data_IF_170492129010
#
_entry.id   IF_170492129010
#
_cell.length_a   1.000
_cell.length_b   1.000
_cell.length_c   1.000
_cell.angle_alpha   90.00
_cell.angle_beta   90.00
_cell.angle_gamma   90.00
#
_symmetry.space_group_name_H-M   'P 1'
#
loop_
_entity.id
_entity.type
_entity.pdbx_description
1 polymer ?
#
# COMPACT_ATOMS: atom_id res chain seq x y z
N UNK A 1 -6.61 0.93 -0.67
CA UNK A 1 -7.97 -0.26 -0.70
C UNK A 1 -6.93 -1.69 -1.07
N UNK A 2 -5.91 -1.38 -1.91
CA UNK A 2 -5.34 -3.49 -2.01
C UNK A 2 -5.56 -4.20 -1.19
N UNK A 3 -4.28 -4.24 -0.12
CA UNK A 3 -4.24 -4.27 1.38
C UNK A 3 -5.92 -5.14 1.60
N UNK A 4 -6.81 -4.03 1.91
CA UNK A 4 -8.07 -4.50 2.03
C UNK A 4 -8.53 -5.85 1.56
N UNK A 5 -9.02 -5.21 0.41
CA UNK A 5 -9.70 -6.40 -0.40
C UNK A 5 -8.61 -7.36 -0.92
N UNK A 6 -7.44 -7.39 -0.54
CA UNK A 6 -6.58 -8.89 -0.91
C UNK A 6 -7.03 -9.36 0.91
N UNK A 7 -7.17 -8.77 1.75
CA UNK A 7 -7.10 -9.77 2.90
C UNK A 7 -8.55 -9.93 2.88
N UNK A 8 -10.08 -9.13 2.56
CA UNK A 8 -11.02 -9.80 2.33
C UNK A 8 -11.54 -10.34 1.49
N UNK A 9 -10.65 -10.91 0.55
CA UNK A 9 -10.86 -11.37 -0.77
C UNK A 9 -11.82 -10.76 -1.55
N UNK A 10 -11.84 -9.71 -1.64
CA UNK A 10 -13.05 -8.58 -2.58
C UNK A 10 -12.46 -8.38 -4.10
N UNK A 11 -13.76 -8.65 -4.81
CA UNK A 11 -13.97 -9.35 -6.02
C UNK A 11 -12.83 -8.02 -6.90
N UNK A 12 -13.24 -7.00 -6.78
CA UNK A 12 -12.30 -5.38 -6.87
C UNK A 12 -10.68 -5.84 -7.08
N UNK A 13 -10.44 -6.15 -6.38
CA UNK A 13 -8.96 -6.80 -6.74
C UNK A 13 -8.63 -7.37 -7.77
N UNK A 14 -7.65 -7.13 -8.76
CA UNK A 14 -7.27 -7.69 -10.39
C UNK A 14 -6.85 -8.78 -10.11
N UNK A 15 -6.71 -9.62 -10.96
CA UNK A 15 -6.25 -10.88 -10.82
C UNK A 15 -4.46 -10.41 -11.21
N UNK A 16 -4.09 -9.58 -11.64
CA UNK A 16 -2.69 -9.31 -11.84
C UNK A 16 -2.48 -8.96 -10.44
N UNK A 17 -3.16 -8.18 -9.53
CA UNK A 17 -3.13 -7.73 -8.13
C UNK A 17 -3.00 -9.34 -7.38
N UNK A 18 -4.25 -9.81 -7.14
CA UNK A 18 -3.83 -10.95 -6.61
C UNK A 18 -2.26 -11.96 -6.62
N UNK A 19 -1.79 -12.07 -8.35
CA UNK A 19 -0.84 -12.77 -8.31
C UNK A 19 0.17 -11.73 -8.06
N UNK A 20 0.57 -10.46 -7.78
CA UNK A 20 1.30 -10.07 -7.65
C UNK A 20 1.63 -9.40 -5.95
N UNK A 21 0.38 -10.23 -4.92
CA UNK A 21 0.23 -10.42 -3.80
C UNK A 21 0.62 -11.72 -3.64
N UNK A 22 -0.08 -12.70 -4.06
CA UNK A 22 0.81 -14.19 -3.72
C UNK A 22 1.93 -14.49 -4.50
N UNK A 23 2.97 -14.04 -5.36
CA UNK A 23 4.29 -14.09 -5.57
C UNK A 23 4.74 -13.38 -4.80
N UNK A 24 4.70 -12.39 -4.06
CA UNK A 24 5.38 -11.66 -3.34
C UNK A 24 5.75 -12.43 -2.32
N UNK A 25 4.50 -12.69 -1.89
CA UNK A 25 4.18 -13.46 -0.28
C UNK A 25 5.54 -15.03 -0.81
N UNK A 26 5.04 -15.36 -1.95
CA UNK A 26 6.24 -16.58 -1.97
C UNK A 26 7.78 -16.12 -1.57
N UNK A 27 8.03 -14.97 -3.02
CA UNK A 27 9.54 -14.70 -2.89
C UNK A 27 10.01 -14.15 -2.82
N UNK A 28 9.17 -13.03 -2.25
CA UNK A 28 9.98 -11.92 -1.73
C UNK A 28 9.43 -10.86 -0.94
N UNK A 29 9.23 -9.73 -0.13
CA UNK A 29 8.81 -9.03 0.56
C UNK A 29 7.59 -8.02 0.13
N UNK A 30 6.58 -7.85 0.96
CA UNK A 30 5.69 -7.28 0.70
C UNK A 30 5.47 -5.97 1.47
N UNK A 31 5.98 -4.98 1.15
CA UNK A 31 6.44 -3.58 2.16
C UNK A 31 4.76 -3.14 2.24
N UNK A 32 4.13 -2.48 3.17
CA UNK A 32 2.98 -1.88 3.59
C UNK A 32 3.47 -0.76 4.09
N UNK A 33 3.39 0.53 3.65
CA UNK A 33 3.51 1.84 4.18
C UNK A 33 2.92 2.09 5.34
N UNK A 34 3.40 2.88 6.43
CA UNK A 34 2.61 3.63 7.38
C UNK A 34 1.62 3.97 7.31
N UNK A 35 1.51 5.40 6.46
CA UNK A 35 0.52 5.98 5.55
C UNK A 35 -0.36 5.02 4.90
N UNK A 36 -0.68 3.91 5.05
CA UNK A 36 -1.56 2.98 4.24
C UNK A 36 -2.53 2.37 5.76
N UNK A 37 -1.78 1.78 6.77
CA UNK A 37 -2.40 1.66 8.26
C UNK A 37 -2.91 2.62 8.66
N UNK A 38 -2.27 4.26 8.52
CA UNK A 38 -3.23 5.08 9.40
C UNK A 38 -4.35 5.68 8.61
N UNK A 39 -4.56 5.07 7.17
CA UNK A 39 -5.36 5.52 6.45
C UNK A 39 -6.93 4.17 6.71
N UNK A 40 -6.29 3.26 6.98
CA UNK A 40 -6.98 1.83 7.14
C UNK A 40 -7.70 2.14 8.52
N UNK A 41 -6.92 2.72 9.48
CA UNK A 41 -7.22 3.42 10.83
C UNK A 41 -8.45 4.61 10.59
N UNK A 42 -8.19 5.08 10.29
CA UNK A 42 -9.11 5.95 9.69
C UNK A 42 -10.52 5.82 9.01
N UNK A 43 -10.57 4.80 8.39
CA UNK A 43 -11.76 4.81 7.26
C UNK A 43 -12.61 3.94 8.32
N UNK A 44 -11.87 2.34 9.03
CA UNK A 44 -12.31 1.33 9.27
C UNK A 44 -13.12 2.36 10.88
N UNK A 45 -12.56 3.18 11.64
CA UNK A 45 -13.26 3.81 12.62
C UNK A 45 -15.08 4.74 12.39
N UNK A 46 -14.59 4.78 11.06
CA UNK A 46 -15.73 5.47 10.03
C UNK A 46 -17.16 4.69 9.87
N UNK A 47 -16.42 3.61 10.03
CA UNK A 47 -17.38 2.10 9.02
C UNK A 47 -17.10 1.59 7.78
N UNK A 48 -16.50 2.49 7.08
CA UNK A 48 -16.00 2.48 5.63
C UNK A 48 -15.76 0.98 5.35
N UNK A 49 -15.00 0.66 5.64
CA UNK A 49 -14.84 -0.93 5.58
C UNK A 49 -14.84 -2.00 6.86
N UNK A 50 -14.91 -3.30 6.48
CA UNK A 50 -15.30 -4.24 7.35
C UNK A 50 -14.21 -4.58 8.39
N UNK A 51 -13.03 -4.17 7.49
CA UNK A 51 -11.69 -4.61 8.55
C UNK A 51 -11.38 -3.83 9.96
N UNK A 52 -11.01 -4.45 11.19
CA UNK A 52 -10.41 -2.98 12.01
C UNK A 52 -9.01 -2.91 11.76
N UNK A 53 -8.47 -2.04 12.38
CA UNK A 53 -6.80 -1.84 12.34
C UNK A 53 -6.41 -2.79 13.49
N UNK A 54 -6.47 -3.09 14.30
CA UNK A 54 -6.27 -4.61 15.40
C UNK A 54 -6.06 -5.85 14.52
N UNK A 55 -7.22 -5.64 13.33
CA UNK A 55 -7.33 -7.19 12.84
C UNK A 55 -6.11 -6.96 11.18
N UNK A 56 -6.18 -6.24 10.93
CA UNK A 56 -5.06 -5.70 9.91
C UNK A 56 -3.98 -6.07 10.35
N UNK A 57 -3.59 -5.37 11.95
CA UNK A 57 -1.56 -5.90 12.06
C UNK A 57 -1.60 -7.14 12.41
N UNK A 58 -2.74 -7.81 12.94
CA UNK A 58 -2.50 -9.61 13.18
C UNK A 58 -2.76 -9.55 12.52
N UNK A 59 -3.51 -9.56 11.39
CA UNK A 59 -3.27 -10.29 9.77
C UNK A 59 -2.00 -10.11 9.64
N UNK A 60 -1.09 -9.20 8.69
CA UNK A 60 0.03 -8.99 8.76
C UNK A 60 1.23 -9.58 9.34
N UNK A 61 1.34 -9.88 10.51
CA UNK A 61 2.15 -10.56 11.61
C UNK A 61 2.07 -11.73 11.38
N UNK A 62 0.55 -12.37 10.64
CA UNK A 62 0.77 -14.21 10.64
C UNK A 62 1.39 -14.63 9.21
N UNK A 63 1.76 -13.28 8.03
CA UNK A 63 2.65 -13.38 7.03
C UNK A 63 4.42 -13.18 7.51
N UNK A 64 5.15 -13.99 6.82
CA UNK A 64 6.19 -14.13 7.41
C UNK A 64 6.94 -13.13 6.19
N UNK A 65 6.49 -12.56 5.10
CA UNK A 65 6.88 -11.81 4.89
C UNK A 65 6.73 -10.24 4.08
N UNK A 66 5.89 -9.92 5.11
CA UNK A 66 4.92 -8.47 5.46
C UNK A 66 6.09 -7.36 6.01
N UNK A 67 6.46 -7.11 5.75
CA UNK A 67 7.08 -5.82 6.23
C UNK A 67 6.18 -4.22 6.50
N UNK A 68 6.40 -3.46 7.50
CA UNK A 68 5.35 -2.35 7.61
C UNK A 68 6.47 -1.05 7.73
N UNK A 69 6.30 -0.57 6.80
CA UNK A 69 7.92 0.65 6.54
C UNK A 69 6.96 1.99 7.39
N UNK A 70 7.99 2.25 8.22
CA UNK A 70 7.48 3.24 9.37
C UNK A 70 7.56 4.89 8.29
N UNK A 71 6.99 5.51 8.51
CA UNK A 71 6.96 7.03 7.94
C UNK A 71 7.52 7.63 8.62
N UNK A 72 8.86 7.67 8.36
CA UNK A 72 10.41 8.14 8.35
C UNK A 72 11.02 9.38 7.67
N UNK A 73 12.10 10.12 8.36
CA UNK A 73 11.79 11.16 7.77
C UNK A 73 12.95 10.97 6.24
N UNK A 74 13.21 9.73 5.90
CA UNK A 74 13.43 9.35 4.74
C UNK A 74 12.26 9.48 3.73
N UNK A 75 11.33 8.73 3.95
CA UNK A 75 10.18 8.90 3.37
C UNK A 75 10.06 10.24 2.83
N UNK A 76 9.72 11.04 4.23
CA UNK A 76 9.49 12.51 3.86
C UNK A 76 9.99 13.50 2.91
N UNK A 77 10.95 12.89 2.86
CA UNK A 77 12.57 13.96 2.16
C UNK A 77 12.11 12.82 0.90
N UNK A 78 12.01 11.63 0.63
CA UNK A 78 11.42 11.33 -1.19
C UNK A 78 10.25 11.91 -1.54
N UNK A 79 9.27 12.15 -0.53
CA UNK A 79 8.06 12.95 -0.79
C UNK A 79 7.85 14.30 -1.40
N UNK A 80 9.22 14.73 -0.73
CA UNK A 80 9.31 16.52 -0.93
C UNK A 80 9.78 16.56 -2.28
N UNK A 81 10.68 15.55 -3.06
CA UNK A 81 11.45 15.36 -4.28
C UNK A 81 10.15 14.99 -5.13
N UNK A 82 9.06 14.82 -4.69
CA UNK A 82 7.72 14.63 -5.96
C UNK A 82 7.31 16.16 -6.30
N UNK A 83 7.44 16.27 -7.74
CA UNK A 83 6.79 17.65 -7.93
C UNK A 83 5.84 17.18 -8.54
N UNK A 84 4.84 16.45 -8.81
CA UNK A 84 3.30 15.66 -9.15
C UNK A 84 2.59 16.06 -8.17
N UNK A 85 1.35 16.91 -8.51
CA UNK A 85 0.67 17.16 -7.25
C UNK A 85 -0.71 15.95 -7.29
N UNK A 86 -0.24 15.63 -5.66
CA UNK A 86 -1.15 14.45 -5.61
C UNK A 86 -1.99 14.46 -3.95
N UNK A 87 -2.73 14.28 -3.71
CA UNK A 87 -3.01 13.83 -2.04
C UNK A 87 -1.92 13.25 -1.75
N UNK A 88 -1.88 13.81 -0.05
CA UNK A 88 -0.96 13.56 0.88
C UNK A 88 -0.38 12.50 1.13
N UNK A 89 -1.80 11.47 1.05
CA UNK A 89 -1.31 9.78 1.30
C UNK A 89 -1.18 9.07 0.06
N UNK A 90 -1.58 9.54 -1.00
CA UNK A 90 -0.95 9.29 -2.19
C UNK A 90 0.42 9.33 -2.40
N UNK A 91 1.07 10.72 -2.29
CA UNK A 91 2.13 11.16 -2.33
C UNK A 91 3.15 10.48 -1.17
N UNK A 92 2.46 10.03 -0.33
CA UNK A 92 3.58 8.53 1.18
C UNK A 92 3.65 7.80 0.50
N UNK A 93 2.73 7.40 -0.06
CA UNK A 93 2.50 5.71 -0.50
C UNK A 93 3.78 5.83 -1.79
N UNK A 94 3.37 6.56 -2.66
CA UNK A 94 4.60 6.77 -3.98
C UNK A 94 6.21 6.66 -3.02
N UNK A 95 5.92 7.43 -2.50
CA UNK A 95 7.50 7.93 -1.96
C UNK A 95 7.91 6.81 -1.44
N UNK A 96 6.62 6.09 -0.46
CA UNK A 96 7.65 4.71 0.44
C UNK A 96 7.94 3.42 -0.72
N UNK A 97 7.37 3.48 -2.15
CA UNK A 97 7.81 2.52 -3.46
C UNK A 97 9.06 2.90 -3.58
N UNK A 98 8.73 4.30 -3.77
CA UNK A 98 10.23 4.77 -4.55
C UNK A 98 11.57 4.28 -3.88
N UNK A 99 11.49 5.07 -2.27
CA UNK A 99 12.38 4.56 -1.71
C UNK A 99 12.86 2.77 -1.47
N UNK A 100 12.01 2.01 -1.28
CA UNK A 100 12.12 1.04 -1.08
C UNK A 100 12.85 0.45 -2.32
N UNK A 101 12.47 1.02 -3.57
CA UNK A 101 12.47 0.33 -5.39
C UNK A 101 12.14 -0.56 -5.52
N UNK A 102 10.25 -0.50 -5.28
CA UNK A 102 9.50 -1.44 -5.37
C UNK A 102 8.25 -0.89 -5.86
N UNK A 103 7.93 -1.94 -7.07
CA UNK A 103 6.36 -1.67 -7.62
C UNK A 103 5.38 -1.43 -6.83
N UNK A 104 4.25 -0.82 -6.86
CA UNK A 104 3.17 -0.37 -6.52
C UNK A 104 2.00 -1.21 -6.64
N UNK A 105 1.00 -1.81 -5.90
CA UNK A 105 0.02 -2.32 -6.38
C UNK A 105 -1.28 -1.52 -5.66
N UNK A 106 -1.91 -0.86 -7.49
CA UNK A 106 -2.59 -0.14 -7.05
C UNK A 106 -3.49 0.35 -8.07
N UNK A 107 -4.97 0.27 -7.66
CA UNK A 107 -6.04 0.77 -8.84
C UNK A 107 -5.84 2.24 -9.43
N UNK A 108 -5.35 2.91 -8.91
CA UNK A 108 -5.64 4.02 -8.96
C UNK A 108 -4.93 4.68 -10.36
N UNK A 109 -5.65 5.61 -11.11
CA UNK A 109 -5.46 6.30 -12.22
C UNK A 109 -4.40 7.40 -12.45
N UNK A 110 -4.16 8.20 -11.57
CA UNK A 110 -3.62 9.00 -11.22
C UNK A 110 -2.72 8.86 -10.63
N UNK A 111 -1.95 7.85 -9.59
CA UNK A 111 -0.87 7.40 -9.37
C UNK A 111 0.13 7.10 -11.03
N UNK A 112 -0.59 6.35 -11.30
CA UNK A 112 -0.65 5.31 -12.77
C UNK A 112 0.11 6.23 -13.77
N UNK A 113 -1.21 7.17 -13.93
CA UNK A 113 -0.85 8.41 -14.98
C UNK A 113 0.37 8.94 -14.48
N UNK A 114 1.09 9.62 -13.52
CA UNK A 114 2.34 10.29 -12.51
C UNK A 114 3.29 9.35 -13.28
N UNK A 115 3.26 8.13 -13.51
CA UNK A 115 4.82 7.46 -13.75
C UNK A 115 6.07 7.59 -13.22
N UNK A 116 5.73 8.22 -11.88
CA UNK A 116 6.53 8.31 -11.13
C UNK A 116 7.11 6.51 -10.58
N UNK A 117 6.56 5.81 -10.16
CA UNK A 117 6.54 4.47 -9.59
C UNK A 117 6.20 3.58 -10.93
N UNK A 118 6.49 2.06 -10.68
CA UNK A 118 5.74 1.04 -11.64
C UNK A 118 4.58 0.22 -10.98
N UNK A 119 3.41 0.96 -11.91
CA UNK A 119 2.09 0.38 -10.98
C UNK A 119 1.69 -0.92 -11.22
N UNK A 120 1.09 -2.14 -10.34
CA UNK A 120 0.52 -3.63 -10.75
C UNK A 120 -0.87 -3.07 -10.54
N UNK A 121 -1.83 -3.72 -11.40
CA UNK A 121 -3.28 -3.60 -11.71
C UNK A 121 -3.78 -4.50 -12.48
#
# INVERSE_FOLDING_TARGET
>A
HSLVWYFTEDARLSKKAIKAFEGTIKEGTLVVPAAVLAEIMYISKRGKIALTFEETLKTIEEYENFDIAPLDINILKTADRIETEMEMHDKLIVATALYYKARLITRDEQIKKAGIVSVVW
#
